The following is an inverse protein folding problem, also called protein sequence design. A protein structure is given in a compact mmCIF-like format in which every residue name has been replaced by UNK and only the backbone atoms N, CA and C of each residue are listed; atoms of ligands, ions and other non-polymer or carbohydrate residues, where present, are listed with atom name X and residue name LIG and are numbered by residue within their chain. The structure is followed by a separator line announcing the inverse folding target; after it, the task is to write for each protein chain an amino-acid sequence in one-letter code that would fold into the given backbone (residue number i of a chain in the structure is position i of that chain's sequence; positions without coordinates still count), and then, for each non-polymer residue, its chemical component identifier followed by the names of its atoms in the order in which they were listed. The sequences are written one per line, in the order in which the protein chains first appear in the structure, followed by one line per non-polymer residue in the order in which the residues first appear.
data_IF_840324965859
#
_entry.id   IF_840324965859
#
_cell.length_a   1.000
_cell.length_b   1.000
_cell.length_c   1.000
_cell.angle_alpha   90.00
_cell.angle_beta   90.00
_cell.angle_gamma   90.00
#
_symmetry.space_group_name_H-M   'P 1'
#
loop_
_entity.id
_entity.type
_entity.pdbx_description
1 polymer ?
#
# COMPACT_ATOMS: atom_id res chain seq x y z
N UNK A 1 0.02 31.28 7.09
CA UNK A 1 0.60 30.46 8.24
C UNK A 1 1.45 29.72 7.85
N UNK A 2 3.03 29.00 8.15
CA UNK A 2 3.67 28.01 7.55
C UNK A 2 3.15 27.24 7.75
N UNK A 3 3.21 26.07 6.43
CA UNK A 3 3.08 25.15 6.70
C UNK A 3 3.69 23.80 6.88
N UNK A 4 3.42 23.14 8.05
CA UNK A 4 4.21 22.24 8.47
C UNK A 4 4.56 21.18 7.32
N UNK A 5 5.58 20.43 7.58
CA UNK A 5 6.00 19.40 6.83
C UNK A 5 5.25 17.87 7.33
N UNK A 6 4.50 17.02 6.56
CA UNK A 6 4.01 15.87 6.54
C UNK A 6 4.79 14.82 5.90
N UNK A 7 4.56 13.69 6.17
CA UNK A 7 5.30 12.18 5.30
C UNK A 7 4.20 11.43 5.22
N UNK A 8 4.00 11.16 4.20
CA UNK A 8 3.36 10.06 3.74
C UNK A 8 3.70 8.71 3.82
N UNK A 9 3.14 7.97 4.70
CA UNK A 9 4.01 5.92 3.85
C UNK A 9 2.09 5.10 4.26
N UNK A 10 2.21 4.19 3.65
CA UNK A 10 1.16 3.15 3.27
C UNK A 10 1.59 1.93 3.62
N UNK A 11 1.25 0.89 3.75
CA UNK A 11 1.61 -0.54 4.31
C UNK A 11 0.37 -1.14 2.99
N UNK A 12 1.16 -1.63 2.52
CA UNK A 12 0.46 -2.51 1.25
C UNK A 12 -0.24 -3.86 1.63
N UNK A 13 -1.03 -4.25 2.62
CA UNK A 13 -1.41 -5.08 3.36
C UNK A 13 -2.36 -5.35 2.85
N UNK A 14 -2.53 -6.98 2.79
CA UNK A 14 -3.63 -7.64 2.15
C UNK A 14 -3.95 -8.94 3.21
N UNK A 15 -5.38 -9.69 2.75
CA UNK A 15 -5.42 -10.72 3.25
C UNK A 15 -3.94 -12.27 3.61
N UNK A 16 -3.54 -12.26 2.29
CA UNK A 16 -2.43 -12.67 2.31
C UNK A 16 -1.49 -12.72 2.95
N UNK A 17 -0.96 -11.29 3.46
CA UNK A 17 0.03 -11.04 4.63
C UNK A 17 -0.51 -11.63 5.92
N UNK A 18 -1.62 -11.96 6.46
CA UNK A 18 -1.81 -12.49 7.52
C UNK A 18 -1.85 -13.58 7.62
N UNK A 19 -1.97 -14.28 6.56
CA UNK A 19 -2.12 -15.65 6.37
C UNK A 19 -0.50 -16.24 6.08
N UNK A 20 0.50 -15.38 5.62
CA UNK A 20 2.03 -15.57 5.76
C UNK A 20 2.46 -15.69 7.15
N UNK A 21 1.88 -14.33 8.17
CA UNK A 21 2.32 -14.28 9.27
C UNK A 21 2.11 -15.47 10.02
N UNK A 22 0.79 -15.86 9.97
CA UNK A 22 0.31 -16.80 10.59
C UNK A 22 0.64 -18.43 9.88
N UNK A 23 1.45 -18.44 9.19
CA UNK A 23 2.49 -19.79 8.64
C UNK A 23 1.77 -20.48 7.71
N UNK A 24 0.38 -19.80 7.26
CA UNK A 24 -0.63 -20.66 6.42
C UNK A 24 0.25 -20.59 4.52
N UNK A 25 0.55 -21.53 4.22
CA UNK A 25 0.90 -22.00 3.13
C UNK A 25 -0.02 -21.50 1.67
N UNK A 26 -1.48 -21.46 2.28
CA UNK A 26 -2.15 -20.55 1.23
C UNK A 26 -2.29 -19.50 0.99
N UNK A 27 -1.52 -18.29 1.42
CA UNK A 27 -0.69 -17.38 1.72
C UNK A 27 -0.17 -17.28 -0.04
N UNK A 28 0.45 -17.69 -0.59
CA UNK A 28 1.14 -17.93 -1.94
C UNK A 28 0.31 -17.91 -3.36
N UNK A 29 -0.80 -18.76 -2.96
CA UNK A 29 -1.98 -18.66 -3.95
C UNK A 29 -2.86 -17.51 -4.02
N UNK A 30 -2.98 -16.81 -3.05
CA UNK A 30 -4.27 -16.32 -2.72
C UNK A 30 -4.35 -14.45 -3.16
N UNK A 31 -4.98 -14.21 -4.14
CA UNK A 31 -5.74 -13.68 -4.68
C UNK A 31 -4.95 -12.27 -4.27
N UNK A 32 -4.14 -11.05 -5.11
CA UNK A 32 -4.14 -9.87 -4.28
C UNK A 32 -4.72 -8.66 -4.86
N UNK A 33 -5.51 -7.29 -4.55
CA UNK A 33 -5.92 -6.66 -4.70
C UNK A 33 -4.60 -5.10 -5.70
N UNK A 34 -3.64 -5.94 -4.87
CA UNK A 34 -2.83 -4.55 -5.21
C UNK A 34 -2.47 -4.01 -6.62
N UNK A 35 -2.60 -4.95 -7.52
CA UNK A 35 -2.44 -4.92 -9.18
C UNK A 35 -3.99 -3.67 -9.70
N UNK A 36 -4.81 -3.75 -8.71
CA UNK A 36 -6.11 -2.81 -9.22
C UNK A 36 -5.49 -1.42 -8.18
N UNK A 37 -4.87 -1.65 -6.99
CA UNK A 37 -4.88 -0.39 -5.76
C UNK A 37 -3.81 0.52 -5.91
N UNK A 38 -2.37 -0.17 -6.75
CA UNK A 38 -1.64 0.66 -6.75
C UNK A 38 -1.74 1.72 -7.81
N UNK A 39 -2.17 1.30 -8.99
CA UNK A 39 -2.22 2.57 -9.94
C UNK A 39 -3.11 3.29 -9.48
N UNK A 40 -4.10 3.20 -8.66
CA UNK A 40 -5.48 4.25 -7.90
C UNK A 40 -4.36 5.13 -7.37
N UNK A 41 -3.47 4.45 -6.17
CA UNK A 41 -2.96 5.28 -5.09
C UNK A 41 -1.58 6.41 -5.97
N UNK A 42 -0.91 5.71 -7.00
CA UNK A 42 -0.10 6.70 -7.57
C UNK A 42 -0.58 7.47 -8.70
N UNK A 43 -1.65 7.24 -9.58
CA UNK A 43 -2.87 8.49 -9.75
C UNK A 43 -3.23 9.51 -9.26
N UNK A 44 -3.87 9.38 -7.79
CA UNK A 44 -3.52 9.45 -6.48
C UNK A 44 -2.80 11.19 -5.95
N UNK A 45 -1.34 10.40 -5.98
CA UNK A 45 -0.66 10.80 -5.55
C UNK A 45 0.01 11.76 -6.22
N UNK A 46 0.17 11.71 -7.72
CA UNK A 46 0.56 12.38 -8.81
C UNK A 46 -0.33 13.69 -9.01
N UNK A 47 -1.58 13.46 -9.06
CA UNK A 47 -2.22 14.62 -9.00
C UNK A 47 -2.88 15.33 -8.47
N UNK A 48 -1.67 15.43 -6.64
CA UNK A 48 -1.22 16.28 -5.53
C UNK A 48 0.10 16.61 -5.57
N UNK A 49 1.11 15.80 -6.61
CA UNK A 49 2.55 16.26 -6.17
C UNK A 49 2.86 15.91 -5.08
N UNK A 50 2.45 14.95 -4.69
CA UNK A 50 3.19 13.93 -3.06
C UNK A 50 3.90 13.03 -3.58
N UNK A 51 4.95 12.63 -2.57
CA UNK A 51 5.95 11.80 -2.46
C UNK A 51 5.58 10.57 -1.64
N UNK A 52 5.56 9.34 -1.48
CA UNK A 52 5.41 8.37 -0.62
C UNK A 52 6.17 7.55 -0.34
N UNK A 53 6.46 6.63 1.26
CA UNK A 53 7.19 5.71 1.28
C UNK A 53 6.10 4.65 1.35
N UNK A 54 5.98 3.49 0.84
CA UNK A 54 5.62 2.48 0.74
C UNK A 54 6.27 0.49 1.76
N UNK A 55 5.36 -0.09 2.65
CA UNK A 55 5.77 -0.85 3.19
C UNK A 55 5.24 -2.06 2.97
#
# INVERSE_FOLDING_TARGET
MARLPASLSLDLDDQWTYLKTHGEDSWKDYPSYLNYAVPRILDLLDKHELKITFF
#
